data_IF_702205628156
#
_entry.id   IF_702205628156
#
_cell.length_a   1.000
_cell.length_b   1.000
_cell.length_c   1.000
_cell.angle_alpha   90.00
_cell.angle_beta   90.00
_cell.angle_gamma   90.00
#
_symmetry.space_group_name_H-M   'P 1'
#
loop_
_entity.id
_entity.type
_entity.pdbx_description
1 polymer ?
#
# COMPACT_ATOMS: atom_id res chain seq x y z
N UNK A 1 -16.54 -10.55 -1.21
CA UNK A 1 -16.12 -10.61 -2.07
C UNK A 1 -16.86 -10.95 -3.58
N UNK A 2 -17.55 -10.02 -3.74
CA UNK A 2 -18.35 -9.74 -4.87
C UNK A 2 -17.56 -8.42 -6.17
N UNK A 3 -16.47 -8.31 -6.18
CA UNK A 3 -15.49 -7.14 -6.38
C UNK A 3 -14.81 -7.95 -7.00
N UNK A 4 -14.19 -9.15 -6.75
CA UNK A 4 -12.92 -9.71 -7.27
C UNK A 4 -13.43 -11.49 -7.92
N UNK A 5 -13.69 -11.93 -8.49
CA UNK A 5 -14.32 -13.21 -8.79
C UNK A 5 -13.13 -14.91 -8.60
N UNK A 6 -12.71 -14.60 -8.00
CA UNK A 6 -11.69 -16.22 -8.22
C UNK A 6 -12.42 -17.45 -8.38
N UNK A 7 -11.84 -18.19 -9.56
CA UNK A 7 -12.20 -19.06 -9.99
C UNK A 7 -11.93 -20.87 -9.29
N UNK A 8 -11.21 -20.22 -8.31
CA UNK A 8 -10.45 -21.62 -7.30
C UNK A 8 -9.91 -21.14 -5.88
N UNK A 9 -10.57 -22.29 -5.04
CA UNK A 9 -10.54 -22.37 -3.62
C UNK A 9 -9.21 -21.94 -2.99
N UNK A 10 -7.79 -22.18 -3.81
CA UNK A 10 -6.76 -21.48 -3.00
C UNK A 10 -6.87 -20.57 -3.62
N UNK A 11 -7.10 -19.82 -4.35
CA UNK A 11 -7.21 -18.29 -4.74
C UNK A 11 -8.58 -17.14 -3.77
N UNK A 12 -9.26 -18.02 -3.61
CA UNK A 12 -10.08 -17.23 -2.49
C UNK A 12 -9.52 -17.28 -0.88
N UNK A 13 -8.38 -18.53 -0.89
CA UNK A 13 -8.09 -18.05 0.81
C UNK A 13 -7.10 -17.50 0.48
N UNK A 14 -6.14 -17.29 -0.25
CA UNK A 14 -4.95 -16.15 -0.58
C UNK A 14 -5.67 -14.80 -0.83
N UNK A 15 -6.83 -14.62 -1.41
CA UNK A 15 -7.35 -13.27 -1.15
C UNK A 15 -7.84 -12.60 0.16
N UNK A 16 -8.59 -13.77 0.76
CA UNK A 16 -9.20 -13.78 2.33
C UNK A 16 -7.87 -13.25 3.18
N UNK A 17 -6.62 -14.19 3.08
CA UNK A 17 -5.58 -13.80 3.66
C UNK A 17 -5.06 -12.26 3.73
N UNK A 18 -5.48 -11.43 2.35
CA UNK A 18 -4.77 -10.84 2.51
C UNK A 18 -5.38 -9.63 2.11
N UNK A 19 -6.83 -9.50 2.48
CA UNK A 19 -7.86 -8.84 2.68
C UNK A 19 -7.54 -7.08 3.45
N UNK A 20 -6.28 -7.02 4.27
CA UNK A 20 -6.17 -6.23 4.82
C UNK A 20 -5.21 -5.10 3.56
N UNK A 21 -4.71 -5.31 2.74
CA UNK A 21 -4.15 -4.54 1.27
C UNK A 21 -5.27 -3.81 0.53
N UNK A 22 -6.26 -4.41 0.36
CA UNK A 22 -7.66 -3.61 0.18
C UNK A 22 -7.99 -2.81 0.37
N UNK A 23 -8.82 -1.74 0.41
CA UNK A 23 -9.66 -0.64 0.28
C UNK A 23 -10.74 -1.06 -0.78
N UNK A 24 -12.09 -0.75 -0.27
CA UNK A 24 -13.61 -0.47 -1.35
C UNK A 24 -14.23 0.51 -0.97
N UNK A 25 -14.47 0.84 -2.35
CA UNK A 25 -15.16 2.49 -2.29
C UNK A 25 -16.38 1.76 -2.55
N UNK A 26 -17.77 2.02 -2.23
CA UNK A 26 -18.77 1.41 -2.98
C UNK A 26 -19.49 2.35 -3.74
N UNK A 27 -20.09 1.97 -4.55
CA UNK A 27 -20.87 2.86 -5.75
C UNK A 27 -19.82 4.05 -6.22
N UNK A 28 -18.54 4.18 -6.47
CA UNK A 28 -17.67 4.64 -6.91
C UNK A 28 -17.10 3.68 -8.40
N UNK A 29 -17.91 4.24 -9.01
CA UNK A 29 -17.64 4.12 -10.95
C UNK A 29 -17.06 4.85 -11.75
N UNK A 30 -16.24 5.99 -11.26
CA UNK A 30 -15.51 6.39 -11.99
C UNK A 30 -14.53 7.55 -11.65
N UNK A 31 -13.53 7.98 -12.29
CA UNK A 31 -12.48 8.60 -11.63
C UNK A 31 -12.86 10.13 -10.90
N UNK A 32 -14.03 10.79 -11.22
CA UNK A 32 -14.26 12.07 -11.09
C UNK A 32 -15.38 11.31 -9.72
N UNK A 33 -16.20 10.71 -9.78
CA UNK A 33 -16.50 10.07 -8.37
C UNK A 33 -15.53 10.00 -7.15
N UNK A 34 -14.37 9.36 -7.75
CA UNK A 34 -13.57 8.95 -6.71
C UNK A 34 -12.79 9.77 -6.10
N UNK A 35 -12.57 10.80 -7.28
CA UNK A 35 -11.79 12.31 -7.05
C UNK A 35 -12.65 13.29 -5.46
N UNK A 36 -14.35 13.20 -5.92
CA UNK A 36 -14.97 13.50 -5.09
C UNK A 36 -15.37 13.21 -3.60
N UNK A 37 -15.33 11.83 -3.66
CA UNK A 37 -14.67 11.10 -2.26
C UNK A 37 -13.54 10.99 -1.88
N UNK A 38 -12.66 11.30 -2.10
CA UNK A 38 -11.13 11.23 -1.56
C UNK A 38 -11.26 12.66 -1.19
N UNK A 39 -11.77 13.65 -1.59
CA UNK A 39 -11.23 14.93 -1.42
C UNK A 39 -12.15 15.60 -0.15
N UNK A 40 -13.67 15.12 -0.38
CA UNK A 40 -14.91 15.41 0.61
C UNK A 40 -15.63 14.94 1.69
N UNK A 41 -15.07 13.32 1.04
CA UNK A 41 -15.72 12.11 1.90
C UNK A 41 -14.97 11.58 2.70
N UNK A 42 -13.64 11.35 2.28
CA UNK A 42 -12.93 10.41 2.59
C UNK A 42 -11.96 10.56 4.70
N UNK A 43 -12.52 11.85 4.79
CA UNK A 43 -11.83 12.49 5.98
C UNK A 43 -10.49 12.29 5.68
N UNK A 44 -9.76 12.50 4.42
CA UNK A 44 -8.11 12.76 4.66
C UNK A 44 -7.54 14.39 4.38
N UNK A 45 -8.91 15.30 4.22
CA UNK A 45 -9.12 16.56 4.12
C UNK A 45 -9.48 17.74 4.77
N UNK A 46 -9.38 18.68 5.56
CA UNK A 46 -10.52 19.34 5.42
C UNK A 46 -11.06 19.64 4.71
N UNK A 47 -12.27 19.36 4.08
CA UNK A 47 -12.79 20.03 3.35
C UNK A 47 -14.01 20.82 3.42
N UNK A 48 -13.72 21.86 2.68
CA UNK A 48 -15.05 23.34 3.06
C UNK A 48 -15.42 23.58 1.17
N UNK A 49 -16.93 23.05 1.45
CA UNK A 49 -17.78 23.07 0.49
C UNK A 49 -17.81 24.32 -0.19
N UNK A 50 -17.28 25.52 -0.11
CA UNK A 50 -17.33 26.38 -0.60
C UNK A 50 -16.04 26.57 -1.62
N UNK A 51 -15.20 25.78 -1.21
CA UNK A 51 -14.08 25.66 -2.32
C UNK A 51 -14.37 24.63 -3.79
N UNK A 52 -15.49 24.13 -3.75
CA UNK A 52 -15.62 23.06 -4.80
C UNK A 52 -15.56 23.61 -6.08
N UNK A 53 -16.05 24.58 -5.97
CA UNK A 53 -15.62 25.12 -8.17
C UNK A 53 -14.75 25.11 -8.44
N UNK A 54 -13.48 25.63 -7.74
CA UNK A 54 -12.10 25.83 -7.89
C UNK A 54 -11.08 24.49 -8.04
N UNK A 55 -11.87 23.32 -7.14
CA UNK A 55 -11.11 22.11 -7.08
C UNK A 55 -11.35 21.24 -8.77
N UNK A 56 -10.32 21.15 -9.74
CA UNK A 56 -10.30 20.12 -10.33
C UNK A 56 -10.17 18.47 -10.45
N UNK A 57 -11.52 17.93 -10.18
CA UNK A 57 -11.36 16.91 -9.69
C UNK A 57 -10.98 15.55 -10.62
N UNK A 58 -11.72 16.26 -12.10
CA UNK A 58 -10.97 15.21 -13.16
C UNK A 58 -9.17 15.22 -13.25
N UNK A 59 -8.57 15.87 -12.93
CA UNK A 59 -7.23 16.19 -12.87
C UNK A 59 -6.83 15.35 -11.30
N UNK A 60 -7.50 15.73 -10.39
CA UNK A 60 -6.58 14.88 -9.55
C UNK A 60 -6.61 13.58 -9.33
N UNK A 61 -8.30 13.10 -9.91
CA UNK A 61 -8.26 11.58 -10.02
C UNK A 61 -7.36 11.01 -11.27
N UNK A 62 -7.41 12.01 -12.27
CA UNK A 62 -5.72 11.21 -13.34
C UNK A 62 -5.04 10.88 -12.38
N UNK A 63 -4.52 11.79 -11.67
CA UNK A 63 -3.22 11.73 -10.89
C UNK A 63 -3.47 10.40 -10.09
N UNK A 64 -4.40 10.86 -9.32
CA UNK A 64 -4.31 9.62 -8.43
C UNK A 64 -4.29 7.81 -8.90
N UNK A 65 -5.13 8.01 -10.43
CA UNK A 65 -5.05 7.01 -10.47
C UNK A 65 -3.74 5.95 -11.25
N UNK A 66 -3.07 7.15 -11.43
CA UNK A 66 -2.07 6.99 -12.82
C UNK A 66 -0.52 6.13 -11.55
N UNK A 67 -0.88 6.77 -10.12
CA UNK A 67 -0.05 6.13 -8.98
C UNK A 67 -0.63 5.51 -8.11
N UNK A 68 -1.78 5.00 -8.33
CA UNK A 68 -2.23 4.30 -7.25
C UNK A 68 -2.97 2.66 -8.18
N UNK A 69 -2.51 1.74 -7.70
CA UNK A 69 -2.98 0.44 -7.93
C UNK A 69 -4.45 0.34 -7.50
N UNK A 70 -5.26 0.51 -8.76
CA UNK A 70 -6.90 0.34 -8.63
C UNK A 70 -7.61 -0.14 -9.93
N UNK A 71 -9.18 -0.62 -9.67
CA UNK A 71 -9.86 -0.70 -10.70
C UNK A 71 -11.55 -0.52 -9.82
N UNK A 72 -12.48 0.38 -11.42
CA UNK A 72 -13.46 0.21 -11.04
C UNK A 72 -14.28 -0.95 -11.38
N UNK A 73 -15.37 -1.28 -10.23
CA UNK A 73 -16.07 -2.72 -10.85
C UNK A 73 -17.69 -2.10 -10.92
N UNK A 74 -18.27 -2.91 -11.31
CA UNK A 74 -19.95 -2.65 -11.43
C UNK A 74 -20.37 -1.98 -9.77
N UNK A 75 -19.44 -2.46 -8.93
CA UNK A 75 -20.06 -2.05 -7.71
C UNK A 75 -19.76 -1.08 -6.41
N UNK A 76 -18.58 -0.94 -7.20
CA UNK A 76 -17.50 0.22 -6.87
C UNK A 76 -16.06 0.19 -7.26
N UNK A 77 -15.26 1.38 -6.32
CA UNK A 77 -13.76 1.40 -6.75
C UNK A 77 -12.92 0.44 -5.23
N UNK A 78 -12.05 -0.50 -6.01
CA UNK A 78 -11.17 -1.30 -5.31
C UNK A 78 -9.69 -0.59 -5.58
N UNK A 79 -8.69 -0.38 -4.49
CA UNK A 79 -7.55 -0.15 -4.15
C UNK A 79 -6.53 -1.22 -4.12
N UNK A 80 -5.35 -1.01 -4.16
CA UNK A 80 -4.83 -2.58 -3.53
C UNK A 80 -3.38 -1.50 -3.44
N UNK A 81 -3.26 -2.01 -2.23
CA UNK A 81 -1.93 -1.27 -1.60
C UNK A 81 -0.47 -1.64 -2.17
N UNK A 82 -0.35 -2.92 -1.96
CA UNK A 82 0.80 -3.77 -3.20
C UNK A 82 1.45 -4.21 -2.44
N UNK A 83 1.56 -4.42 -0.94
CA UNK A 83 2.79 -5.06 0.37
C UNK A 83 3.06 -6.05 -0.40
N UNK A 84 2.24 -7.43 -1.07
CA UNK A 84 2.33 -9.09 -1.27
C UNK A 84 2.76 -8.83 -2.71
N UNK A 85 4.00 -9.11 -3.07
CA UNK A 85 4.21 -9.50 -4.46
C UNK A 85 3.18 -10.56 -5.51
N UNK A 86 3.44 -11.56 -4.18
CA UNK A 86 2.50 -12.73 -4.38
C UNK A 86 0.99 -12.69 -5.15
N UNK A 87 0.65 -11.84 -4.25
CA UNK A 87 -0.76 -11.49 -4.61
C UNK A 87 -0.91 -10.41 -6.28
N UNK A 88 -0.19 -9.44 -6.35
CA UNK A 88 -0.18 -8.64 -7.63
C UNK A 88 -0.41 -9.58 -8.77
N UNK A 89 0.36 -10.85 -8.99
CA UNK A 89 -0.08 -11.14 -10.37
C UNK A 89 -1.16 -12.20 -10.20
N UNK A 90 -1.66 -12.52 -8.97
CA UNK A 90 -3.12 -12.99 -8.64
C UNK A 90 -4.03 -12.14 -8.97
N UNK A 91 -3.88 -11.24 -8.49
CA UNK A 91 -5.10 -9.71 -9.48
C UNK A 91 -4.80 -9.47 -10.52
N UNK A 92 -3.95 -9.58 -11.05
CA UNK A 92 -3.86 -9.08 -12.91
C UNK A 92 -5.29 -9.75 -13.81
N UNK A 93 -4.72 -11.75 -13.27
CA UNK A 93 -5.40 -12.32 -13.65
C UNK A 93 -6.84 -12.25 -13.62
N UNK A 94 -7.30 -11.87 -12.58
CA UNK A 94 -8.58 -11.96 -12.07
C UNK A 94 -9.79 -10.90 -11.96
N UNK A 95 -9.18 -9.58 -12.08
CA UNK A 95 -9.44 -8.76 -11.97
C UNK A 95 -9.74 -7.19 -13.15
N UNK A 96 -8.78 -7.70 -13.87
CA UNK A 96 -8.73 -6.98 -15.54
C UNK A 96 -7.96 -5.58 -15.07
N UNK A 97 -7.68 -5.60 -13.59
CA UNK A 97 -6.48 -4.31 -12.99
C UNK A 97 -5.39 -4.73 -13.71
N UNK A 98 -5.41 -3.34 -14.71
CA UNK A 98 -3.89 -3.57 -15.48
C UNK A 98 -2.91 -2.42 -14.53
N UNK A 99 -2.43 -3.42 -13.13
CA UNK A 99 -0.82 -3.20 -12.45
C UNK A 99 -0.21 -2.69 -13.43
N UNK A 100 0.05 -1.25 -13.67
CA UNK A 100 1.24 -0.76 -14.40
C UNK A 100 2.84 -1.39 -13.44
N UNK A 101 3.25 -2.16 -14.54
CA UNK A 101 4.67 -2.90 -14.20
C UNK A 101 5.78 -1.78 -13.66
N UNK A 102 5.16 -0.97 -13.41
CA UNK A 102 6.14 0.65 -13.19
C UNK A 102 6.43 0.62 -11.78
N UNK A 103 6.46 -0.33 -10.96
CA UNK A 103 7.18 -0.18 -9.63
C UNK A 103 8.73 0.48 -10.47
N UNK A 104 8.48 2.27 -9.94
CA UNK A 104 9.40 2.83 -9.17
C UNK A 104 10.06 2.51 -8.08
N UNK A 105 11.04 2.07 -8.54
CA UNK A 105 11.58 1.61 -7.00
C UNK A 105 12.19 2.88 -6.35
N UNK A 106 11.28 3.79 -4.95
CA UNK A 106 11.80 4.93 -4.99
C UNK A 106 12.43 4.90 -3.90
N UNK A 107 13.50 5.16 -4.15
CA UNK A 107 15.01 5.42 -3.04
C UNK A 107 15.07 6.28 -2.04
N UNK A 108 14.34 5.82 -0.99
CA UNK A 108 14.74 6.92 0.44
C UNK A 108 15.67 7.01 0.98
N UNK A 109 16.37 8.06 0.77
CA UNK A 109 17.87 8.78 1.00
C UNK A 109 17.35 9.20 2.10
N UNK A 110 18.19 8.47 3.76
CA UNK A 110 18.52 8.94 4.68
C UNK A 110 19.52 10.31 4.75
N UNK A 111 18.86 11.46 5.32
CA UNK A 111 20.51 12.59 5.20
C UNK A 111 20.43 12.49 6.78
N UNK A 112 20.34 11.89 7.51
CA UNK A 112 20.26 11.68 9.17
C UNK A 112 21.25 10.51 9.41
N UNK A 113 23.00 10.78 9.84
CA UNK A 113 23.54 9.68 10.83
C UNK A 113 23.08 8.70 11.47
N UNK A 114 23.16 7.72 11.09
CA UNK A 114 22.47 6.59 12.07
C UNK A 114 23.62 6.34 13.34
N UNK A 115 22.99 6.36 14.32
CA UNK A 115 24.15 5.98 15.50
C UNK A 115 23.64 4.41 15.88
N UNK A 116 24.57 3.52 16.23
CA UNK A 116 24.10 2.11 16.49
C UNK A 116 24.78 2.51 18.06
N UNK A 117 23.93 2.03 19.17
CA UNK A 117 24.18 1.72 20.64
C UNK A 117 24.33 0.39 20.88
N UNK A 118 25.59 0.03 21.33
CA UNK A 118 25.96 -1.53 21.80
C UNK A 118 25.75 -1.18 23.25
N UNK A 119 25.25 -2.42 24.02
CA UNK A 119 25.36 -2.28 25.20
C UNK A 119 25.62 -3.80 26.11
N UNK A 120 26.48 -3.32 26.94
CA UNK A 120 27.45 -4.27 27.48
C UNK A 120 26.50 -5.17 28.70
N UNK A 121 26.20 -6.30 28.28
CA UNK A 121 25.42 -7.13 29.45
C UNK A 121 26.16 -7.75 30.34
N UNK A 122 26.27 -8.13 31.59
CA UNK A 122 26.50 -8.96 32.29
C UNK A 122 25.99 -10.57 32.25
N UNK A 123 26.88 -11.35 31.74
CA UNK A 123 26.45 -13.02 31.98
C UNK A 123 26.09 -13.37 33.45
N UNK A 124 25.47 -14.33 33.47
CA UNK A 124 24.93 -15.44 34.89
C UNK A 124 26.48 -15.58 35.73
N UNK A 125 27.58 -15.27 34.96
CA UNK A 125 28.60 -16.06 35.68
C UNK A 125 29.64 -14.65 36.09
N UNK A 126 28.89 -13.22 35.85
CA UNK A 126 29.89 -11.80 36.17
C UNK A 126 30.43 -11.51 35.47
N UNK A 127 30.34 -11.80 34.18
CA UNK A 127 31.42 -11.19 33.20
C UNK A 127 31.12 -10.45 32.05
N UNK A 128 31.14 -9.23 31.89
CA UNK A 128 30.76 -8.13 30.83
C UNK A 128 31.06 -8.81 29.38
N UNK A 129 29.76 -9.44 28.59
CA UNK A 129 30.23 -9.14 27.48
C UNK A 129 29.28 -7.56 26.52
N UNK A 130 30.61 -7.96 25.28
CA UNK A 130 29.50 -7.29 24.56
C UNK A 130 28.63 -8.09 24.07
N UNK A 131 27.47 -7.86 23.67
CA UNK A 131 26.50 -8.29 22.82
C UNK A 131 26.78 -7.77 21.74
N UNK A 132 27.59 -8.84 20.94
CA UNK A 132 28.52 -8.97 19.51
C UNK A 132 27.35 -9.51 18.97
N UNK A 133 26.62 -9.67 18.95
CA UNK A 133 24.91 -10.04 18.79
C UNK A 133 24.60 -9.06 18.22
N UNK A 134 24.61 -8.12 17.23
CA UNK A 134 23.49 -6.76 16.74
C UNK A 134 22.44 -7.37 16.66
N UNK A 135 21.17 -7.33 16.82
CA UNK A 135 19.89 -8.02 16.89
C UNK A 135 20.25 -7.28 15.22
N UNK A 136 19.80 -8.58 14.52
CA UNK A 136 20.25 -8.02 12.99
C UNK A 136 18.53 -7.76 12.42
N UNK A 137 19.09 -6.65 11.90
CA UNK A 137 17.68 -6.08 11.74
C UNK A 137 17.47 -7.02 10.16
N UNK A 138 16.63 -8.29 10.69
CA UNK A 138 16.83 -9.00 9.72
C UNK A 138 16.48 -8.67 7.96
N UNK A 139 16.99 -9.16 7.34
CA UNK A 139 16.99 -8.66 5.97
C UNK A 139 15.98 -8.76 4.97
N UNK A 140 14.94 -8.12 5.57
CA UNK A 140 13.64 -7.53 4.82
C UNK A 140 13.25 -6.06 4.39
N UNK A 141 14.13 -5.24 5.69
CA UNK A 141 14.02 -3.70 6.15
C UNK A 141 14.78 -3.34 5.08
N UNK A 142 15.75 -3.53 4.54
CA UNK A 142 16.76 -2.38 3.84
C UNK A 142 16.94 -2.90 2.90
N UNK A 143 16.33 -3.31 1.23
CA UNK A 143 16.51 -3.19 -0.01
C UNK A 143 15.79 -2.52 -0.96
N UNK A 144 16.61 -1.52 -0.79
CA UNK A 144 16.77 -0.93 -2.98
C UNK A 144 17.18 -1.39 -3.68
N UNK A 145 16.01 -2.24 -4.11
CA UNK A 145 16.46 -2.99 -5.33
C UNK A 145 17.15 -2.10 -6.40
N UNK A 146 18.26 -2.34 -6.87
CA UNK A 146 18.64 -1.55 -8.18
C UNK A 146 17.96 -2.25 -9.27
#
# INVERSE_FOLDING_TARGET
MDYIKPRTVNKIFALADSMYEFELYDEIKNTESYSRYMICKSGHFEYDENLEKYIDFKRYGGEKNAHEIGAFSNKGYLSYRGYNEKLSNLLFENLSVVIPKSREVKTLKLYMTLRVTTYVVENDYGYYETADNPEELDSYEIVLIQ
#
